data_IF_621317156319
#
_entry.id   IF_621317156319
#
_cell.length_a   1.000
_cell.length_b   1.000
_cell.length_c   1.000
_cell.angle_alpha   90.00
_cell.angle_beta   90.00
_cell.angle_gamma   90.00
#
_symmetry.space_group_name_H-M   'P 1'
#
loop_
_entity.id
_entity.type
_entity.pdbx_description
1 polymer ?
#
# COMPACT_ATOMS: atom_id res chain seq x y z
N UNK A 1 19.10 23.13 6.67
CA UNK A 1 19.18 22.37 5.21
C UNK A 1 17.28 21.94 5.14
N UNK A 2 16.89 22.48 4.53
CA UNK A 2 15.26 22.10 3.83
C UNK A 2 15.47 20.72 3.20
N UNK A 3 15.08 20.09 3.80
CA UNK A 3 15.26 18.47 3.44
C UNK A 3 14.32 18.47 1.97
N UNK A 4 14.75 17.55 1.36
CA UNK A 4 14.11 17.09 -0.23
C UNK A 4 12.26 16.79 0.00
N UNK A 5 11.76 17.55 -0.97
CA UNK A 5 10.20 17.10 -1.09
C UNK A 5 10.08 16.88 -2.68
N UNK A 6 9.47 15.61 -2.76
CA UNK A 6 8.92 15.22 -3.58
C UNK A 6 7.07 15.65 -3.62
N UNK A 7 6.62 15.08 -5.09
CA UNK A 7 4.88 15.20 -5.02
C UNK A 7 4.56 13.48 -4.29
N UNK A 8 3.57 13.23 -4.33
CA UNK A 8 3.14 12.30 -3.15
C UNK A 8 2.43 11.14 -4.65
N UNK A 9 2.66 9.89 -4.71
CA UNK A 9 2.42 9.16 -5.69
C UNK A 9 0.89 9.08 -4.95
N UNK A 10 -0.41 9.26 -6.03
CA UNK A 10 -1.44 8.59 -6.14
C UNK A 10 -1.40 7.54 -5.25
N UNK A 11 -2.77 7.90 -3.88
CA UNK A 11 -3.42 6.91 -3.22
C UNK A 11 -4.55 7.42 -3.29
N UNK A 12 -5.54 6.72 -4.10
CA UNK A 12 -7.04 6.90 -3.68
C UNK A 12 -7.51 6.51 -2.58
N UNK A 13 -7.88 7.32 -1.49
CA UNK A 13 -8.72 6.93 -0.52
C UNK A 13 -9.84 7.69 -0.59
N UNK A 14 -10.28 8.28 -1.76
CA UNK A 14 -11.18 9.16 -1.80
C UNK A 14 -12.30 9.21 -1.65
N UNK A 15 -12.74 7.56 -1.95
CA UNK A 15 -13.68 6.06 -2.11
C UNK A 15 -14.06 6.31 -0.88
N UNK A 16 -13.57 6.36 0.35
CA UNK A 16 -14.17 6.62 1.92
C UNK A 16 -14.74 7.74 1.96
N UNK A 17 -14.00 8.83 1.69
CA UNK A 17 -14.33 10.07 2.30
C UNK A 17 -15.88 10.69 1.99
N UNK A 18 -16.75 9.90 0.86
CA UNK A 18 -18.12 10.64 0.43
C UNK A 18 -19.23 9.59 1.65
N UNK A 19 -18.59 8.99 2.42
CA UNK A 19 -19.00 8.24 3.37
C UNK A 19 -19.24 9.03 4.76
N UNK A 20 -18.52 9.78 4.90
CA UNK A 20 -19.35 10.56 6.17
C UNK A 20 -20.47 11.37 6.47
N UNK A 21 -20.67 12.83 4.72
CA UNK A 21 -21.16 13.33 4.75
C UNK A 21 -22.40 13.26 4.28
N UNK A 22 -23.37 11.74 3.74
CA UNK A 22 -23.99 10.87 3.72
C UNK A 22 -24.93 10.09 4.72
N UNK A 23 -24.19 10.04 6.13
CA UNK A 23 -25.00 9.53 7.13
C UNK A 23 -26.05 9.75 7.56
N UNK A 24 -26.03 10.99 7.41
CA UNK A 24 -27.35 11.28 8.01
C UNK A 24 -29.09 11.73 7.13
N UNK A 25 -28.71 11.40 5.71
CA UNK A 25 -29.75 11.53 4.67
C UNK A 25 -30.09 10.27 4.47
N UNK A 26 -29.82 8.94 4.75
CA UNK A 26 -29.83 7.44 4.26
C UNK A 26 -30.94 7.38 5.35
N UNK A 27 -30.78 7.53 6.60
CA UNK A 27 -31.67 7.29 7.58
C UNK A 27 -33.16 7.44 7.68
N UNK A 28 -33.19 8.65 7.44
CA UNK A 28 -34.66 9.23 7.28
C UNK A 28 -35.75 8.74 5.96
N UNK A 29 -35.49 8.01 4.56
CA UNK A 29 -36.08 7.89 3.73
C UNK A 29 -35.53 6.25 3.12
N UNK A 30 -36.31 5.08 3.64
CA UNK A 30 -36.95 4.26 2.61
C UNK A 30 -36.97 2.88 3.65
N UNK A 31 -38.26 3.06 4.51
CA UNK A 31 -38.62 1.54 5.03
C UNK A 31 -39.66 0.68 3.87
N UNK A 32 -39.46 1.00 2.66
CA UNK A 32 -40.58 0.02 2.14
C UNK A 32 -39.68 0.24 0.70
N UNK A 33 -39.10 -1.12 0.09
CA UNK A 33 -39.45 -1.61 -1.00
C UNK A 33 -38.19 -2.02 -1.62
N UNK A 34 -37.83 -3.63 -1.20
CA UNK A 34 -37.18 -3.96 -1.68
C UNK A 34 -38.56 -5.20 -2.60
N UNK A 35 -37.90 -4.50 -3.84
CA UNK A 35 -38.28 -5.72 -4.99
C UNK A 35 -37.39 -5.79 -6.20
N UNK A 36 -36.88 -7.06 -6.77
CA UNK A 36 -36.11 -7.43 -7.56
C UNK A 36 -36.92 -7.18 -8.79
N UNK A 37 -35.80 -6.52 -9.93
CA UNK A 37 -36.49 -6.97 -11.40
C UNK A 37 -35.28 -6.07 -12.12
N UNK A 38 -35.02 -6.34 -13.62
CA UNK A 38 -33.82 -5.95 -14.37
C UNK A 38 -34.29 -4.87 -15.04
N UNK A 39 -33.31 -3.72 -14.71
CA UNK A 39 -33.41 -2.22 -15.44
C UNK A 39 -32.06 -2.13 -16.09
N UNK A 40 -31.91 -2.02 -17.70
CA UNK A 40 -30.75 -2.03 -18.17
C UNK A 40 -30.90 -0.35 -18.17
N UNK A 41 -29.51 0.43 -17.06
CA UNK A 41 -29.79 1.58 -16.99
C UNK A 41 -28.22 1.96 -17.36
N UNK A 42 -27.87 2.80 -18.71
CA UNK A 42 -27.10 3.52 -19.00
C UNK A 42 -26.72 4.59 -17.94
N UNK A 43 -25.77 4.33 -16.87
CA UNK A 43 -25.35 5.36 -16.04
C UNK A 43 -23.85 5.79 -16.47
N UNK A 44 -23.65 6.64 -17.41
CA UNK A 44 -22.21 6.99 -17.22
C UNK A 44 -22.06 8.03 -15.90
N UNK A 45 -20.76 7.94 -14.99
CA UNK A 45 -21.00 8.36 -13.38
C UNK A 45 -19.55 8.28 -13.17
N UNK A 46 -18.81 9.27 -13.11
CA UNK A 46 -17.99 9.83 -11.89
C UNK A 46 -18.46 8.96 -10.63
N UNK A 47 -17.29 8.34 -9.88
CA UNK A 47 -17.17 8.03 -8.62
C UNK A 47 -18.68 7.72 -7.79
N UNK A 48 -19.01 6.78 -7.81
CA UNK A 48 -19.71 6.28 -6.69
C UNK A 48 -19.48 4.36 -6.32
N UNK A 49 -19.02 4.81 -4.92
CA UNK A 49 -18.98 3.11 -4.16
C UNK A 49 -20.08 3.03 -3.32
N UNK A 50 -20.41 1.59 -3.16
CA UNK A 50 -21.58 0.91 -2.01
C UNK A 50 -21.09 0.41 -1.23
N UNK A 51 -21.71 0.70 0.23
CA UNK A 51 -21.26 -0.44 1.54
C UNK A 51 -22.68 -1.03 1.79
N UNK A 52 -22.08 -2.42 2.19
CA UNK A 52 -23.66 -3.27 2.19
C UNK A 52 -23.03 -3.39 4.04
N UNK A 53 -24.05 -4.08 4.80
CA UNK A 53 -24.37 -4.03 5.81
C UNK A 53 -25.65 -5.68 6.31
N UNK A 54 -24.38 -6.47 6.54
CA UNK A 54 -24.85 -7.97 6.81
C UNK A 54 -25.76 -7.27 8.18
N UNK A 55 -26.96 -8.18 8.70
CA UNK A 55 -27.60 -8.04 9.68
C UNK A 55 -26.99 -7.97 10.89
N UNK A 56 -26.10 -9.04 11.25
CA UNK A 56 -25.77 -10.16 12.25
C UNK A 56 -24.41 -10.35 12.72
N UNK A 57 -23.87 -8.40 12.86
CA UNK A 57 -23.09 -7.93 14.02
C UNK A 57 -21.37 -8.66 13.72
N UNK A 58 -21.25 -9.38 12.58
CA UNK A 58 -19.68 -9.75 12.27
C UNK A 58 -19.16 -8.41 10.83
N UNK A 59 -17.83 -8.40 11.08
CA UNK A 59 -17.16 -7.42 10.27
C UNK A 59 -17.53 -6.73 9.37
N UNK A 60 -17.06 -5.70 9.01
CA UNK A 60 -17.19 -4.41 7.75
C UNK A 60 -16.65 -5.13 6.78
N UNK A 61 -17.54 -5.78 5.60
CA UNK A 61 -17.08 -5.98 4.20
C UNK A 61 -17.16 -4.86 3.38
N UNK A 62 -15.90 -4.17 3.65
CA UNK A 62 -16.18 -3.17 1.86
C UNK A 62 -16.28 -3.76 0.76
N UNK A 63 -16.67 -3.64 0.29
CA UNK A 63 -17.16 -3.98 -1.23
C UNK A 63 -16.76 -2.69 -2.37
N UNK A 64 -15.09 -2.11 -2.44
CA UNK A 64 -15.15 -1.16 -3.59
C UNK A 64 -16.05 -2.10 -5.12
N UNK A 65 -17.28 -1.61 -5.40
CA UNK A 65 -17.24 -1.81 -6.64
C UNK A 65 -17.12 -0.38 -7.47
N UNK A 66 -15.86 -0.38 -8.49
CA UNK A 66 -15.53 0.45 -9.16
C UNK A 66 -16.61 0.48 -10.25
N UNK A 67 -17.77 1.58 -10.19
CA UNK A 67 -18.49 1.02 -11.61
C UNK A 67 -17.79 1.51 -12.68
N UNK A 68 -16.70 1.22 -13.27
CA UNK A 68 -16.59 0.90 -15.05
C UNK A 68 -16.67 -0.37 -15.34
N UNK A 69 -17.30 -0.82 -16.56
CA UNK A 69 -17.62 -1.98 -16.69
C UNK A 69 -16.01 -2.86 -17.07
N UNK A 70 -15.99 -3.76 -16.38
CA UNK A 70 -15.04 -4.90 -16.61
C UNK A 70 -15.34 -6.47 -15.84
N UNK A 71 -16.58 -6.96 -16.30
CA UNK A 71 -16.58 -8.16 -16.41
C UNK A 71 -15.45 -7.90 -17.86
N UNK A 72 -14.57 -8.71 -17.01
CA UNK A 72 -13.50 -8.74 -18.58
C UNK A 72 -12.34 -7.61 -18.19
N UNK A 73 -10.82 -7.74 -17.53
CA UNK A 73 -9.80 -7.16 -18.11
C UNK A 73 -9.11 -6.05 -18.03
N UNK A 74 -9.90 -5.12 -17.29
CA UNK A 74 -9.04 -3.92 -16.99
C UNK A 74 -8.39 -3.43 -15.43
N UNK A 75 -7.39 -3.45 -15.40
CA UNK A 75 -6.82 -3.25 -13.91
C UNK A 75 -7.02 -1.53 -13.10
N UNK A 76 -7.86 -1.90 -12.37
CA UNK A 76 -7.81 -0.31 -11.07
C UNK A 76 -6.21 0.59 -11.18
N UNK A 77 -6.81 2.13 -10.55
CA UNK A 77 -5.22 3.22 -11.18
C UNK A 77 -4.16 2.56 -10.63
N UNK A 78 -4.57 2.52 -9.19
CA UNK A 78 -3.17 2.37 -8.27
C UNK A 78 -2.26 1.36 -8.85
N UNK A 79 -2.94 -0.05 -9.37
CA UNK A 79 -2.14 -0.90 -9.64
C UNK A 79 -1.92 -0.68 -11.19
N UNK A 80 -2.30 0.22 -11.99
CA UNK A 80 -1.70 0.95 -13.22
C UNK A 80 -0.72 1.90 -12.75
N UNK A 81 -0.87 2.47 -11.97
CA UNK A 81 0.16 3.68 -11.64
C UNK A 81 1.42 3.03 -11.42
N UNK A 82 1.39 1.77 -10.45
CA UNK A 82 2.49 0.95 -9.58
C UNK A 82 2.71 -0.25 -10.94
N UNK A 83 2.19 -0.62 -11.43
CA UNK A 83 3.44 -1.80 -12.51
C UNK A 83 3.74 -0.52 -13.80
N UNK A 84 2.94 0.74 -14.32
CA UNK A 84 3.97 1.61 -14.83
C UNK A 84 4.89 2.13 -14.18
N UNK A 85 5.02 2.38 -13.17
CA UNK A 85 6.12 2.95 -12.14
C UNK A 85 7.36 1.58 -12.29
N UNK A 86 7.25 0.57 -12.42
CA UNK A 86 7.97 -0.96 -12.15
C UNK A 86 8.51 -0.90 -13.30
N UNK A 87 7.72 -1.13 -14.11
CA UNK A 87 8.27 -0.88 -15.62
C UNK A 87 9.22 0.01 -16.53
N UNK A 88 8.98 1.45 -15.74
CA UNK A 88 9.97 2.18 -16.10
C UNK A 88 10.91 1.93 -15.29
N UNK A 89 11.03 1.33 -14.27
CA UNK A 89 12.11 1.41 -13.06
C UNK A 89 13.10 -0.36 -13.86
N UNK A 90 12.40 -0.90 -14.75
CA UNK A 90 13.49 -1.71 -15.70
C UNK A 90 12.94 -2.88 -15.08
N UNK A 91 11.95 -3.59 -14.23
CA UNK A 91 11.35 -4.66 -13.83
C UNK A 91 10.85 -5.26 -14.65
N UNK A 92 10.98 -6.39 -15.29
CA UNK A 92 10.17 -7.43 -16.13
C UNK A 92 8.31 -7.84 -15.28
N UNK A 93 7.86 -7.87 -16.06
CA UNK A 93 6.22 -7.61 -15.78
C UNK A 93 5.84 -9.65 -15.26
N UNK A 94 6.44 -10.06 -14.09
CA UNK A 94 6.56 -11.71 -13.95
C UNK A 94 5.38 -11.34 -12.50
N UNK A 95 5.95 -10.19 -12.34
CA UNK A 95 5.08 -9.50 -10.86
C UNK A 95 4.51 -8.16 -11.05
N UNK A 96 2.84 -8.31 -10.33
CA UNK A 96 2.50 -7.56 -10.42
C UNK A 96 1.46 -7.18 -9.22
N UNK A 97 1.33 -5.66 -8.73
CA UNK A 97 0.53 -5.03 -7.88
C UNK A 97 -0.94 -5.59 -8.55
N UNK A 98 -1.41 -6.05 -7.21
CA UNK A 98 -3.55 -6.20 -7.23
C UNK A 98 -3.99 -5.81 -5.79
N UNK A 99 -4.62 -4.67 -6.55
CA UNK A 99 -5.83 -4.76 -5.39
C UNK A 99 -5.97 -5.96 -3.99
N UNK A 100 -5.82 -5.63 -3.12
CA UNK A 100 -7.00 -6.52 -2.06
C UNK A 100 -8.57 -6.08 -1.58
N UNK A 101 -9.34 -6.03 -1.82
CA UNK A 101 -10.91 -5.53 -1.85
C UNK A 101 -10.96 -5.80 -0.31
N UNK A 102 -10.56 -6.90 0.39
CA UNK A 102 -10.84 -6.79 1.44
C UNK A 102 -10.28 -8.07 2.61
N UNK A 103 -10.32 -8.07 4.01
CA UNK A 103 -9.86 -9.19 4.83
C UNK A 103 -10.56 -10.51 5.31
N UNK A 104 -11.19 -10.67 4.73
CA UNK A 104 -11.91 -12.03 5.08
C UNK A 104 -11.84 -12.68 3.60
N UNK A 105 -11.44 -14.53 4.11
CA UNK A 105 -10.88 -15.36 3.21
C UNK A 105 -11.71 -15.21 1.92
N UNK A 106 -12.95 -14.80 1.38
CA UNK A 106 -13.65 -14.71 0.72
C UNK A 106 -12.85 -14.02 -0.87
N UNK A 107 -12.51 -13.12 -0.07
CA UNK A 107 -12.01 -11.48 -0.94
C UNK A 107 -10.59 -11.88 -1.16
N UNK A 108 -9.34 -12.30 -0.37
CA UNK A 108 -8.34 -12.84 -0.08
C UNK A 108 -8.00 -14.06 -1.24
N UNK A 109 -9.04 -14.78 -1.21
CA UNK A 109 -8.87 -15.64 -2.52
C UNK A 109 -8.88 -15.26 -4.04
N UNK A 110 -9.54 -14.22 -4.52
CA UNK A 110 -9.18 -12.75 -5.24
C UNK A 110 -7.95 -12.98 -5.52
N UNK A 111 -6.98 -12.55 -5.18
CA UNK A 111 -5.56 -12.59 -5.28
C UNK A 111 -5.12 -13.18 -5.84
N UNK A 112 -3.86 -13.34 -6.77
CA UNK A 112 -3.35 -14.59 -7.54
C UNK A 112 -2.19 -14.29 -6.78
N UNK A 113 -1.73 -15.84 -6.32
CA UNK A 113 -0.69 -16.47 -5.84
C UNK A 113 0.34 -17.23 -6.50
N UNK A 114 1.43 -17.02 -6.14
CA UNK A 114 2.13 -17.07 -4.95
C UNK A 114 1.38 -15.02 -4.78
N UNK A 115 1.76 -14.45 -3.57
CA UNK A 115 2.30 -13.46 -3.17
C UNK A 115 3.73 -13.26 -2.37
N UNK A 116 4.12 -12.17 -2.96
CA UNK A 116 5.67 -12.09 -1.95
C UNK A 116 5.99 -10.79 -1.17
N UNK A 117 4.92 -9.79 -1.42
CA UNK A 117 4.48 -8.60 -0.78
C UNK A 117 3.47 -8.19 -0.84
N UNK A 118 2.96 -7.23 0.69
CA UNK A 118 1.61 -6.48 0.43
C UNK A 118 2.25 -5.04 0.85
N UNK A 119 1.56 -3.59 0.56
CA UNK A 119 2.21 -2.70 0.72
C UNK A 119 0.48 -2.08 1.42
N UNK A 120 0.80 -1.69 2.51
CA UNK A 120 -0.45 -0.89 3.28
C UNK A 120 -0.12 0.91 3.32
N UNK A 121 -1.11 1.69 2.90
CA UNK A 121 -1.13 2.45 3.15
C UNK A 121 -2.04 2.60 4.36
N UNK A 122 -1.30 3.68 5.31
CA UNK A 122 -2.73 3.91 6.00
C UNK A 122 -2.64 5.68 6.63
N UNK A 123 -3.21 6.26 7.21
CA UNK A 123 -3.00 7.07 7.84
C UNK A 123 -2.10 7.75 9.14
N UNK A 124 -1.49 8.44 9.36
CA UNK A 124 -0.55 8.96 10.28
C UNK A 124 -1.23 9.78 11.39
N UNK A 125 -2.06 9.28 12.11
CA UNK A 125 -3.16 10.00 13.36
C UNK A 125 -2.19 10.32 14.45
N UNK A 126 -2.69 11.03 15.20
CA UNK A 126 -1.85 11.32 16.54
C UNK A 126 -1.88 10.14 17.49
N UNK A 127 -3.12 9.15 17.32
CA UNK A 127 -3.15 7.57 18.18
C UNK A 127 -1.97 6.79 17.32
N UNK A 128 -1.58 6.75 16.02
CA UNK A 128 -0.56 6.37 15.31
C UNK A 128 0.31 6.36 15.32
N UNK A 129 0.94 8.13 15.78
CA UNK A 129 2.21 8.54 16.66
C UNK A 129 2.48 7.94 18.07
N UNK A 130 1.38 8.02 18.51
CA UNK A 130 1.69 7.47 20.03
C UNK A 130 2.35 5.89 20.09
N UNK A 131 1.29 4.77 19.56
CA UNK A 131 1.38 4.03 19.44
C UNK A 131 2.98 4.10 18.96
N UNK A 132 3.51 4.14 17.73
CA UNK A 132 4.73 4.01 16.99
C UNK A 132 5.54 4.55 17.90
N UNK A 133 5.56 5.60 19.00
CA UNK A 133 6.97 5.69 19.86
C UNK A 133 6.80 4.97 20.61
N UNK A 134 5.97 4.14 21.49
CA UNK A 134 5.65 3.24 22.58
C UNK A 134 6.48 2.13 21.96
N UNK A 135 6.13 1.89 20.59
CA UNK A 135 6.65 0.59 20.09
C UNK A 135 7.86 0.68 19.69
N UNK A 136 8.44 1.53 19.27
CA UNK A 136 10.34 1.92 19.07
C UNK A 136 10.69 2.28 20.68
N UNK A 137 10.49 2.71 21.60
CA UNK A 137 10.84 2.41 23.10
C UNK A 137 10.83 1.10 23.19
N UNK A 138 9.95 -0.05 23.36
CA UNK A 138 9.89 -0.72 23.78
C UNK A 138 10.84 -1.81 23.21
N UNK A 139 11.06 -2.01 21.88
CA UNK A 139 11.89 -2.27 21.09
C UNK A 139 13.18 -1.78 20.94
N UNK A 140 13.70 -0.71 21.81
CA UNK A 140 14.84 -0.10 22.18
C UNK A 140 15.27 -0.96 23.16
N UNK A 141 14.46 -1.08 24.09
CA UNK A 141 15.13 -1.77 25.24
C UNK A 141 14.70 -3.10 25.46
N UNK A 142 14.04 -3.27 24.84
CA UNK A 142 13.65 -5.12 24.99
C UNK A 142 14.47 -5.79 23.87
N UNK A 143 14.50 -5.08 22.86
CA UNK A 143 15.06 -6.05 21.71
C UNK A 143 14.10 -6.51 20.34
N UNK A 144 14.19 -6.97 19.29
CA UNK A 144 13.88 -7.96 18.63
C UNK A 144 14.90 -8.37 18.05
N UNK A 145 14.59 -9.50 17.37
CA UNK A 145 15.42 -10.13 16.29
C UNK A 145 15.23 -9.94 14.55
N UNK A 146 16.08 -9.18 14.25
CA UNK A 146 16.25 -8.69 12.53
C UNK A 146 17.29 -9.77 12.27
N UNK A 147 17.15 -10.22 10.63
CA UNK A 147 18.18 -11.30 10.03
C UNK A 147 18.90 -9.41 9.43
N UNK A 148 20.30 -10.27 9.06
CA UNK A 148 21.06 -9.53 8.11
C UNK A 148 20.37 -9.07 6.88
N UNK A 149 19.90 -10.56 6.61
CA UNK A 149 19.36 -10.46 5.05
C UNK A 149 18.15 -9.34 4.97
N UNK A 150 17.74 -9.05 5.83
CA UNK A 150 16.20 -7.56 5.46
C UNK A 150 17.16 -6.44 4.87
N UNK A 151 16.81 -6.12 3.70
CA UNK A 151 17.17 -5.02 3.20
C UNK A 151 16.24 -3.70 3.74
N UNK A 152 16.36 -2.92 4.37
CA UNK A 152 15.85 -1.41 4.82
C UNK A 152 16.66 -0.24 4.66
N UNK A 153 16.01 0.67 4.45
CA UNK A 153 16.07 1.56 4.40
C UNK A 153 14.89 2.93 4.76
N UNK A 154 15.78 4.32 4.89
CA UNK A 154 15.37 5.20 5.76
C UNK A 154 14.54 6.05 4.97
N UNK A 155 13.65 6.82 5.61
CA UNK A 155 12.79 8.20 4.60
C UNK A 155 13.36 9.34 5.33
N UNK A 156 13.95 9.75 4.70
CA UNK A 156 14.56 11.41 4.56
C UNK A 156 14.33 12.25 3.62
N UNK A 157 12.91 11.75 2.57
CA UNK A 157 12.77 12.61 1.06
C UNK A 157 11.22 12.67 1.19
N UNK A 158 10.69 13.86 2.27
CA UNK A 158 8.86 13.51 2.17
C UNK A 158 8.54 13.25 0.92
N UNK A 159 7.11 12.75 1.18
CA UNK A 159 6.66 12.05 -0.02
C UNK A 159 7.05 10.51 -0.50
N UNK A 160 8.11 10.54 -0.20
CA UNK A 160 8.67 9.23 -0.96
C UNK A 160 8.52 7.92 -0.58
N UNK A 161 7.85 8.00 0.35
CA UNK A 161 6.46 6.85 1.01
C UNK A 161 6.64 5.72 0.63
N UNK A 162 5.93 6.10 -0.87
CA UNK A 162 5.79 5.09 -1.97
C UNK A 162 6.37 4.06 -2.56
N UNK A 163 7.59 5.53 -2.92
CA UNK A 163 8.40 4.81 -3.77
C UNK A 163 9.64 4.04 -2.85
N UNK A 164 9.83 3.96 -1.20
CA UNK A 164 10.56 3.10 -0.37
C UNK A 164 9.77 2.00 -0.51
N UNK A 165 8.51 1.91 0.02
CA UNK A 165 7.73 0.95 0.10
C UNK A 165 8.21 -0.01 -1.29
N UNK A 166 7.84 0.23 -2.58
CA UNK A 166 8.24 -0.30 -3.95
C UNK A 166 9.94 -0.61 -3.76
N UNK A 167 10.30 0.03 -3.34
CA UNK A 167 12.03 -0.31 -2.97
C UNK A 167 12.28 -1.58 -1.70
N UNK A 168 11.89 -1.51 -0.66
CA UNK A 168 11.48 -2.57 0.14
C UNK A 168 10.75 -3.78 -0.55
N UNK A 169 9.61 -3.52 -0.88
CA UNK A 169 9.14 -4.76 -1.76
C UNK A 169 10.05 -6.01 -2.89
N UNK A 170 10.61 -4.91 -3.17
CA UNK A 170 11.15 -5.66 -4.85
C UNK A 170 12.74 -6.08 -4.21
N UNK A 171 13.38 -5.32 -3.26
CA UNK A 171 14.46 -5.73 -2.72
C UNK A 171 14.80 -6.87 -1.81
N UNK A 172 13.54 -7.16 -1.00
CA UNK A 172 13.18 -8.51 -0.07
C UNK A 172 12.74 -9.51 -1.20
N UNK A 173 12.51 -9.79 -2.05
CA UNK A 173 12.41 -10.48 -2.78
C UNK A 173 13.48 -10.39 -4.40
N UNK A 174 14.62 -10.15 -4.64
CA UNK A 174 15.22 -10.04 -5.41
C UNK A 174 15.28 -11.17 -6.17
N UNK A 175 15.63 -12.17 -5.46
CA UNK A 175 15.71 -13.79 -6.11
C UNK A 175 14.29 -13.99 -6.80
N UNK A 176 13.38 -13.21 -6.67
CA UNK A 176 11.81 -14.11 -7.39
C UNK A 176 11.80 -12.66 -8.67
N UNK A 177 12.86 -11.97 -8.47
CA UNK A 177 12.53 -10.95 -9.38
C UNK A 177 13.53 -10.73 -10.47
N UNK A 178 12.81 -11.02 -11.94
CA UNK A 178 13.57 -10.73 -13.47
C UNK A 178 13.43 -8.90 -13.78
N UNK A 179 15.38 -8.52 -13.82
CA UNK A 179 15.32 -7.51 -14.18
C UNK A 179 15.79 -7.30 -15.99
N UNK A 180 14.67 -6.22 -16.43
CA UNK A 180 15.50 -5.97 -17.77
C UNK A 180 17.19 -5.37 -18.29
N UNK A 181 17.67 -5.44 -19.02
CA UNK A 181 19.02 -4.79 -19.54
C UNK A 181 18.76 -3.51 -19.06
N UNK A 182 19.44 -2.86 -18.22
CA UNK A 182 19.72 -1.30 -18.28
C UNK A 182 18.66 -1.19 -16.93
N UNK A 183 17.97 -1.95 -15.88
CA UNK A 183 16.99 -1.85 -15.38
C UNK A 183 17.95 -0.80 -14.02
N UNK A 184 17.00 0.84 -14.14
CA UNK A 184 17.82 1.42 -13.02
C UNK A 184 17.78 0.89 -11.72
N UNK A 185 16.83 0.56 -11.34
CA UNK A 185 15.96 0.02 -9.95
C UNK A 185 17.13 -1.02 -9.40
N UNK A 186 17.95 -2.09 -10.92
CA UNK A 186 18.64 -3.05 -10.27
C UNK A 186 19.88 -2.68 -9.98
N UNK A 187 20.41 -1.44 -10.51
CA UNK A 187 21.37 -0.95 -10.41
C UNK A 187 21.67 -0.06 -9.32
N UNK A 188 20.41 0.04 -8.44
CA UNK A 188 20.13 1.18 -7.06
C UNK A 188 20.89 -0.30 -6.19
N UNK A 189 19.69 -0.94 -6.34
CA UNK A 189 19.62 -2.37 -5.31
C UNK A 189 21.04 -2.84 -5.59
N UNK A 190 22.43 -2.88 -6.18
CA UNK A 190 23.45 -3.62 -6.40
C UNK A 190 24.24 -2.71 -6.15
N UNK A 191 24.30 -1.38 -6.29
CA UNK A 191 25.03 -0.28 -5.63
C UNK A 191 24.85 0.17 -4.04
N UNK A 192 23.73 -0.30 -3.70
CA UNK A 192 23.21 0.12 -1.86
C UNK A 192 23.00 -1.31 -0.88
N UNK A 193 23.48 -2.52 -1.65
CA UNK A 193 23.93 -3.52 -1.05
C UNK A 193 24.62 -3.80 0.26
N UNK A 194 25.65 -2.55 -0.16
CA UNK A 194 26.42 -2.88 1.61
C UNK A 194 26.46 -1.75 2.15
N UNK A 195 25.43 -0.63 1.76
CA UNK A 195 25.09 0.83 2.51
C UNK A 195 24.03 0.08 3.83
N UNK A 196 24.69 1.58 4.76
CA UNK A 196 23.52 1.48 5.89
C UNK A 196 22.28 1.85 5.46
N UNK A 197 21.04 1.25 6.34
CA UNK A 197 19.70 2.58 6.27
C UNK A 197 19.56 3.79 5.99
N UNK A 198 20.30 4.65 6.40
CA UNK A 198 20.72 6.41 6.54
C UNK A 198 21.13 6.24 5.26
N UNK A 199 22.52 5.60 4.78
CA UNK A 199 23.30 5.70 3.31
C UNK A 199 22.26 5.42 2.38
N UNK A 200 21.71 4.03 2.66
CA UNK A 200 20.62 3.98 1.55
C UNK A 200 19.70 5.05 0.94
N UNK A 201 19.44 5.79 1.83
CA UNK A 201 18.80 6.94 1.82
C UNK A 201 19.08 8.16 1.25
N UNK A 202 20.41 8.51 2.17
CA UNK A 202 20.95 9.35 0.88
C UNK A 202 21.52 8.94 -0.74
N UNK A 203 21.67 8.00 -0.79
CA UNK A 203 21.86 7.66 -1.88
C UNK A 203 20.82 7.69 -2.79
N UNK A 204 19.21 7.43 -2.43
CA UNK A 204 18.26 7.68 -2.74
C UNK A 204 17.86 9.15 -3.17
N UNK A 205 18.48 10.14 -2.15
CA UNK A 205 18.43 11.51 -2.68
C UNK A 205 19.29 12.19 -3.79
N UNK A 206 19.78 11.33 -3.75
CA UNK A 206 20.99 11.52 -5.32
C UNK A 206 21.05 11.10 -6.61
N UNK A 207 19.41 10.00 -6.29
CA UNK A 207 19.61 9.14 -7.51
C UNK A 207 18.31 9.51 -8.76
N UNK A 208 18.70 10.34 -9.33
CA UNK A 208 18.13 11.60 -10.19
C UNK A 208 17.11 10.48 -11.14
N UNK A 209 17.75 9.11 -11.38
CA UNK A 209 17.02 8.33 -12.58
C UNK A 209 15.35 7.80 -11.56
N UNK A 210 15.53 7.38 -10.61
CA UNK A 210 14.24 7.06 -9.57
C UNK A 210 13.45 8.53 -9.44
N UNK A 211 13.92 9.07 -9.19
CA UNK A 211 13.35 10.78 -9.10
C UNK A 211 12.36 11.38 -9.99
N UNK A 212 12.53 11.40 -11.81
CA UNK A 212 12.47 11.46 -12.56
C UNK A 212 10.72 10.70 -12.55
N UNK A 213 11.52 9.20 -12.42
CA UNK A 213 10.54 8.30 -12.75
C UNK A 213 9.41 8.48 -11.87
N UNK A 214 9.39 8.87 -10.29
CA UNK A 214 8.82 8.61 -9.22
C UNK A 214 7.63 10.64 -9.99
N UNK A 215 8.33 11.44 -10.41
CA UNK A 215 7.37 12.79 -10.75
C UNK A 215 6.61 12.40 -11.85
N UNK A 216 7.39 11.42 -12.72
CA UNK A 216 6.33 11.39 -13.79
C UNK A 216 4.73 10.32 -13.57
N UNK A 217 4.82 9.53 -12.15
CA UNK A 217 4.24 8.38 -11.97
C UNK A 217 3.37 9.29 -10.76
N UNK A 218 3.84 10.05 -10.19
CA UNK A 218 2.71 11.13 -9.36
C UNK A 218 2.04 11.75 -10.41
N UNK A 219 2.60 12.13 -11.55
CA UNK A 219 1.00 12.46 -12.32
C UNK A 219 0.29 11.78 -12.88
N UNK A 220 0.77 10.50 -12.84
CA UNK A 220 -0.40 9.58 -13.80
C UNK A 220 -1.52 8.75 -12.78
N UNK A 221 -2.17 9.06 -13.10
CA UNK A 221 -3.89 8.90 -12.01
C UNK A 221 -4.49 9.53 -12.69
N UNK A 222 -5.96 8.84 -11.45
CA UNK A 222 -7.12 9.65 -12.02
C UNK A 222 -7.47 10.88 -11.10
N UNK A 223 -6.80 11.10 -9.79
CA UNK A 223 -6.68 12.57 -9.57
C UNK A 223 -5.82 13.28 -10.06
N UNK A 224 -5.69 14.42 -9.80
CA UNK A 224 -4.38 15.39 -9.73
C UNK A 224 -3.74 15.94 -8.58
N UNK A 225 -2.59 15.59 -8.91
CA UNK A 225 -1.56 15.47 -7.73
C UNK A 225 -1.39 16.74 -6.76
N UNK A 226 -1.49 16.77 -5.63
CA UNK A 226 -2.14 17.88 -4.96
C UNK A 226 -0.96 18.51 -4.92
N UNK A 227 -0.60 19.99 -3.96
CA UNK A 227 0.19 20.58 -3.86
C UNK A 227 1.49 20.05 -3.29
N UNK A 228 2.43 20.43 -3.81
CA UNK A 228 3.65 19.94 -2.78
C UNK A 228 3.66 20.45 -1.64
N UNK A 229 3.15 21.54 -0.99
CA UNK A 229 2.86 22.42 0.45
C UNK A 229 2.00 21.53 0.63
N UNK A 230 0.85 20.68 0.23
CA UNK A 230 -0.14 20.48 1.12
C UNK A 230 0.16 18.88 2.08
N UNK A 231 -0.39 18.81 3.36
CA UNK A 231 -0.06 17.93 4.54
C UNK A 231 -0.45 16.60 4.36
N UNK A 232 0.31 15.71 3.50
CA UNK A 232 -0.30 14.64 3.17
C UNK A 232 0.29 13.87 4.46
N UNK A 233 -1.19 13.23 5.33
CA UNK A 233 -1.46 12.52 6.37
C UNK A 233 -1.64 10.66 5.86
N UNK A 234 -1.00 10.54 4.92
CA UNK A 234 -0.77 9.18 4.33
C UNK A 234 0.50 8.29 4.21
N UNK A 235 0.39 7.07 4.15
CA UNK A 235 1.78 6.35 4.31
C UNK A 235 2.16 4.83 3.85
N UNK A 236 2.83 4.98 3.43
CA UNK A 236 3.03 3.51 2.91
C UNK A 236 3.57 3.24 3.45
N UNK A 237 3.44 1.33 3.65
CA UNK A 237 4.81 0.62 4.69
C UNK A 237 4.67 -0.46 3.65
N UNK A 238 5.93 -1.85 4.03
CA UNK A 238 5.80 -2.66 3.00
C UNK A 238 5.87 -3.74 4.21
N UNK A 239 5.03 -4.98 3.58
CA UNK A 239 4.81 -6.29 4.39
C UNK A 239 5.72 -7.08 3.38
N UNK A 240 6.81 -8.16 4.44
CA UNK A 240 7.47 -8.87 3.70
C UNK A 240 7.94 -10.05 4.32
N UNK A 241 7.83 -11.32 3.81
CA UNK A 241 8.81 -12.70 3.93
C UNK A 241 10.20 -12.39 3.98
N UNK A 242 10.82 -12.42 4.79
CA UNK A 242 12.32 -12.81 4.79
C UNK A 242 12.91 -13.65 5.90
N UNK A 243 13.59 -14.95 5.63
CA UNK A 243 14.03 -15.72 6.79
C UNK A 243 13.18 -16.43 7.04
N UNK A 244 11.94 -16.74 7.23
CA UNK A 244 10.65 -17.29 8.20
C UNK A 244 10.31 -16.25 8.45
N UNK A 245 10.41 -15.05 8.63
CA UNK A 245 9.84 -14.15 9.36
C UNK A 245 8.91 -12.95 8.71
N UNK A 246 7.90 -12.51 9.05
CA UNK A 246 7.43 -11.31 8.63
C UNK A 246 7.41 -9.75 8.88
N UNK A 247 8.27 -8.99 8.18
CA UNK A 247 8.49 -7.94 8.46
C UNK A 247 7.67 -6.91 7.96
N UNK A 248 7.54 -5.86 8.71
CA UNK A 248 7.58 -4.34 8.62
C UNK A 248 8.68 -3.74 7.90
N UNK A 249 8.51 -2.61 6.87
CA UNK A 249 9.09 -2.22 6.46
C UNK A 249 8.79 -0.75 6.22
N UNK A 250 9.02 0.08 7.10
CA UNK A 250 8.54 1.76 7.77
C UNK A 250 10.07 2.19 7.37
N UNK A 251 10.03 3.30 6.78
CA UNK A 251 11.36 4.16 5.97
C UNK A 251 11.18 5.13 7.37
N UNK A 252 10.30 6.06 7.91
CA UNK A 252 10.27 6.66 9.18
C UNK A 252 10.75 6.14 10.78
N UNK A 253 10.45 4.77 10.33
CA UNK A 253 11.25 3.92 11.88
C UNK A 253 12.28 4.00 11.79
N UNK A 254 13.27 3.60 13.34
CA UNK A 254 14.34 3.48 13.29
C UNK A 254 14.60 2.49 12.78
N UNK A 255 14.05 0.89 12.54
CA UNK A 255 14.55 -0.42 11.93
C UNK A 255 13.16 -0.87 11.27
N UNK A 256 13.43 -2.11 11.06
CA UNK A 256 12.18 -2.73 10.76
C UNK A 256 11.76 -3.81 12.14
N UNK A 257 10.32 -4.24 11.90
CA UNK A 257 9.34 -4.35 12.70
C UNK A 257 9.25 -6.04 12.44
N UNK A 258 9.86 -6.44 13.20
CA UNK A 258 9.39 -8.41 13.13
C UNK A 258 8.20 -8.49 14.03
N UNK A 259 7.28 -9.02 12.96
CA UNK A 259 5.74 -9.20 13.51
C UNK A 259 5.95 -10.71 13.78
N UNK A 260 6.52 -12.05 13.97
CA UNK A 260 6.82 -13.00 13.97
C UNK A 260 6.90 -14.04 12.81
N UNK A 261 6.73 -15.27 12.75
CA UNK A 261 6.93 -16.43 11.91
C UNK A 261 5.33 -16.23 10.69
N UNK A 262 6.13 -16.17 9.49
CA UNK A 262 5.53 -16.64 8.19
C UNK A 262 6.30 -17.33 6.89
N UNK A 263 5.37 -17.36 6.05
CA UNK A 263 5.89 -18.43 4.98
C UNK A 263 5.52 -17.59 3.75
N UNK A 264 5.96 -18.28 2.57
CA UNK A 264 5.90 -17.66 1.08
C UNK A 264 4.21 -18.12 0.89
N UNK A 265 4.02 -19.16 1.37
CA UNK A 265 2.54 -19.72 0.98
C UNK A 265 1.27 -19.13 1.76
N UNK A 266 2.06 -17.99 3.65
CA UNK A 266 1.11 -18.12 4.18
C UNK A 266 1.41 -15.90 4.29
N UNK A 267 2.10 -15.48 3.74
CA UNK A 267 2.29 -14.21 3.56
C UNK A 267 1.46 -13.42 3.33
N UNK A 268 0.29 -13.87 2.39
CA UNK A 268 -1.19 -12.91 2.06
C UNK A 268 -1.78 -12.46 3.56
N UNK A 269 -2.12 -13.85 4.00
CA UNK A 269 -2.96 -14.31 5.48
C UNK A 269 -2.04 -13.00 6.42
N UNK A 270 -1.48 -13.62 6.90
CA UNK A 270 0.01 -13.19 7.81
C UNK A 270 0.27 -11.47 7.96
N UNK A 271 0.13 -11.18 6.53
CA UNK A 271 0.85 -9.21 6.16
C UNK A 271 -0.92 -8.55 6.45
N UNK A 272 -1.86 -9.72 6.30
CA UNK A 272 -3.20 -9.31 6.14
C UNK A 272 -3.78 -8.92 7.93
N UNK A 273 -2.90 -9.99 8.45
CA UNK A 273 -3.40 -9.90 9.90
C UNK A 273 -2.43 -8.79 10.64
N UNK A 274 -1.48 -7.91 10.45
CA UNK A 274 -1.04 -6.87 11.07
C UNK A 274 -1.50 -5.92 10.37
N UNK A 275 -2.26 -5.56 8.69
CA UNK A 275 -3.39 -4.69 8.44
C UNK A 275 -4.17 -4.67 9.46
N UNK A 276 -4.88 -5.43 9.75
CA UNK A 276 -6.53 -5.40 10.84
C UNK A 276 -5.90 -4.94 11.90
N UNK A 277 -4.42 -4.64 12.69
CA UNK A 277 -3.96 -4.44 14.13
C UNK A 277 -3.94 -2.84 13.69
N UNK A 278 -3.67 -2.70 12.28
CA UNK A 278 -3.17 -1.08 12.10
C UNK A 278 -4.92 -0.42 11.86
N UNK A 279 -5.99 -1.27 11.50
CA UNK A 279 -7.19 -0.80 11.32
C UNK A 279 -7.65 -0.92 12.63
N UNK A 280 -7.84 -1.65 13.73
CA UNK A 280 -8.21 -1.61 14.74
C UNK A 280 -7.55 -0.83 15.80
N UNK A 281 -6.54 -0.11 15.92
CA UNK A 281 -6.02 0.91 16.67
C UNK A 281 -6.51 1.95 16.59
N UNK A 282 -7.10 2.40 15.40
CA UNK A 282 -7.73 3.69 15.11
C UNK A 282 -9.49 3.14 14.19
N UNK A 283 -10.28 2.53 14.90
CA UNK A 283 -11.81 2.32 14.43
C UNK A 283 -12.30 2.78 13.84
N UNK A 284 -12.58 4.43 13.89
CA UNK A 284 -12.86 5.43 13.49
C UNK A 284 -12.47 5.97 11.68
N UNK A 285 -11.39 5.44 11.72
CA UNK A 285 -10.75 5.55 10.69
C UNK A 285 -11.13 4.46 8.98
N UNK A 286 -10.98 5.41 8.03
CA UNK A 286 -11.27 4.57 6.50
C UNK A 286 -10.35 5.01 6.05
N UNK A 287 -9.33 5.47 5.72
CA UNK A 287 -8.86 5.98 4.81
C UNK A 287 -7.35 5.06 4.73
N UNK A 288 -7.72 3.80 4.53
CA UNK A 288 -6.20 3.01 4.23
C UNK A 288 -6.95 1.72 3.10
N UNK A 289 -5.58 1.25 2.36
CA UNK A 289 -5.75 0.56 1.34
C UNK A 289 -4.68 -0.18 1.39
N UNK A 290 -5.05 -1.32 0.68
CA UNK A 290 -3.52 -2.44 0.43
C UNK A 290 -3.62 -3.25 -1.17
N UNK A 291 -2.34 -3.13 -1.24
CA UNK A 291 -2.12 -3.77 -2.89
C UNK A 291 -0.93 -4.86 -2.45
N UNK A 292 -1.13 -6.37 -2.87
CA UNK A 292 -0.47 -7.12 -3.00
C UNK A 292 0.55 -7.92 -4.20
N UNK A 293 1.72 -7.79 -4.17
CA UNK A 293 2.38 -7.95 -5.18
C UNK A 293 2.56 -9.52 -5.33
N UNK A 294 1.86 -9.76 -6.51
CA UNK A 294 1.48 -11.42 -7.39
C UNK A 294 2.31 -11.35 -8.12
N UNK A 295 2.15 -12.55 -8.32
CA UNK A 295 2.59 -13.38 -9.67
C UNK A 295 1.57 -13.23 -10.75
N UNK A 296 2.41 -13.10 -12.06
CA UNK A 296 1.30 -12.11 -13.41
C UNK A 296 1.35 -13.21 -14.74
#
# INVERSE_FOLDING_TARGET
MEGQRWLPLEANPEVTNQVSENKEEFIKNDKERLTVFPIEVQFTCKNKCFFYKPRDGEMWTVVILSSGKSFLGEPDCEMTNTVHFLKQLGLHPNWQFVDVYGMDPELLSMVPRPVCAVLLLFPITEKYEVFRTEEEEKIKSQGQDVTSSVYFMKQTISNACGTIGLIHAIANNKDKMHFESGSTLKKFLEESASMSPEERARYLENYDAIRVTHETSAHEGQTEAPNIDEKVDLHFIALVHVDGHLYELDGRKPFPINHGETSDETLLEDAIEVCKKFMERDPDELRFNAIALSAA
#
